data_IF_226864488716
#
_entry.id   IF_226864488716
#
_cell.length_a   1.000
_cell.length_b   1.000
_cell.length_c   1.000
_cell.angle_alpha   90.00
_cell.angle_beta   90.00
_cell.angle_gamma   90.00
#
_symmetry.space_group_name_H-M   'P 1'
#
loop_
_entity.id
_entity.type
_entity.pdbx_description
1 polymer ?
#
# COMPACT_ATOMS: atom_id res chain seq x y z
N UNK A 1 9.29 -25.74 -1.50
CA UNK A 1 8.81 -25.33 -2.21
C UNK A 1 9.95 -24.08 -2.71
N UNK A 2 9.87 -24.50 -4.09
CA UNK A 2 10.93 -23.36 -5.03
C UNK A 2 10.45 -21.92 -4.63
N UNK A 3 11.86 -20.60 -4.34
CA UNK A 3 10.99 -19.62 -4.36
C UNK A 3 11.01 -18.94 -5.72
N UNK A 4 10.06 -17.70 -5.30
CA UNK A 4 9.69 -16.92 -6.50
C UNK A 4 11.23 -16.10 -7.43
N UNK A 5 11.42 -16.20 -8.72
CA UNK A 5 12.81 -15.92 -9.08
C UNK A 5 12.94 -14.65 -8.58
N UNK A 6 11.95 -13.63 -8.56
CA UNK A 6 12.18 -12.39 -7.88
C UNK A 6 12.98 -12.11 -5.95
N UNK A 7 12.32 -13.20 -6.10
CA UNK A 7 12.90 -13.73 -4.39
C UNK A 7 14.26 -13.79 -4.70
N UNK A 8 14.38 -14.69 -5.11
CA UNK A 8 15.94 -15.29 -5.43
C UNK A 8 16.73 -14.46 -5.79
N UNK A 9 16.55 -13.21 -6.83
CA UNK A 9 17.10 -12.23 -6.92
C UNK A 9 17.26 -11.11 -5.60
N UNK A 10 16.22 -11.06 -4.93
CA UNK A 10 16.85 -10.42 -3.85
C UNK A 10 17.84 -10.98 -3.07
N UNK A 11 17.62 -12.58 -2.90
CA UNK A 11 19.13 -12.84 -2.16
C UNK A 11 20.25 -13.19 -2.70
N UNK A 12 20.27 -13.21 -3.78
CA UNK A 12 21.29 -12.81 -4.58
C UNK A 12 21.99 -11.73 -4.38
N UNK A 13 21.08 -10.21 -4.33
CA UNK A 13 21.70 -9.32 -4.18
C UNK A 13 22.24 -8.64 -2.48
N UNK A 14 21.70 -9.31 -1.85
CA UNK A 14 22.21 -9.44 -0.30
C UNK A 14 23.45 -10.49 -0.18
N UNK A 15 23.09 -11.45 -0.58
CA UNK A 15 24.54 -11.99 -0.40
C UNK A 15 25.97 -11.41 -1.04
N UNK A 16 25.46 -10.93 -2.46
CA UNK A 16 26.73 -10.28 -2.81
C UNK A 16 27.08 -8.73 -2.24
N UNK A 17 25.85 -8.43 -1.45
CA UNK A 17 26.80 -7.22 -0.69
C UNK A 17 27.43 -7.64 0.27
N UNK A 18 27.01 -8.65 1.37
CA UNK A 18 28.06 -9.25 2.07
C UNK A 18 28.94 -9.65 1.88
N UNK A 19 29.12 -9.64 0.98
CA UNK A 19 30.25 -10.42 0.64
C UNK A 19 31.17 -9.51 -0.37
N UNK A 20 30.87 -8.07 -0.53
CA UNK A 20 31.61 -7.46 -0.88
C UNK A 20 31.83 -6.49 0.04
N UNK A 21 31.14 -6.59 1.56
CA UNK A 21 31.93 -5.80 2.58
C UNK A 21 32.74 -6.88 3.13
N UNK A 22 33.03 -8.30 3.01
CA UNK A 22 33.83 -8.78 3.19
C UNK A 22 34.60 -8.92 2.73
N UNK A 23 34.89 -8.19 1.18
CA UNK A 23 36.15 -7.58 0.63
C UNK A 23 36.70 -6.33 1.29
N UNK A 24 35.73 -5.57 1.61
CA UNK A 24 36.09 -3.92 1.50
C UNK A 24 37.16 -4.38 3.15
N UNK A 25 36.41 -5.33 4.09
CA UNK A 25 36.97 -5.14 5.28
C UNK A 25 38.13 -6.31 5.10
N UNK A 26 38.55 -6.68 4.23
CA UNK A 26 40.05 -7.62 4.16
C UNK A 26 40.18 -9.15 4.38
N UNK A 27 38.72 -9.84 4.88
CA UNK A 27 38.17 -10.92 4.99
C UNK A 27 38.47 -11.58 3.50
N UNK A 28 38.00 -11.34 2.53
CA UNK A 28 38.27 -12.64 1.22
C UNK A 28 38.97 -11.20 0.21
N UNK A 29 39.44 -11.28 -0.71
CA UNK A 29 40.43 -10.44 -1.43
C UNK A 29 39.45 -10.33 -2.61
N UNK A 30 39.31 -11.35 -3.18
CA UNK A 30 37.63 -11.01 -4.41
C UNK A 30 36.35 -11.67 -3.75
N UNK A 31 35.56 -10.87 -4.72
CA UNK A 31 34.01 -11.78 -4.47
C UNK A 31 33.48 -12.79 -5.47
N UNK A 32 33.54 -14.10 -4.72
CA UNK A 32 33.06 -15.44 -5.41
C UNK A 32 32.07 -15.35 -6.09
N UNK A 33 31.43 -14.00 -6.23
CA UNK A 33 29.65 -14.08 -7.35
C UNK A 33 30.41 -13.55 -7.95
N UNK A 34 31.76 -12.96 -8.79
CA UNK A 34 31.84 -12.50 -9.68
C UNK A 34 32.41 -13.13 -10.85
N UNK A 35 32.82 -14.44 -10.17
CA UNK A 35 32.77 -15.95 -11.25
C UNK A 35 31.61 -15.90 -11.84
N UNK A 36 30.22 -15.71 -10.75
CA UNK A 36 28.73 -16.48 -11.29
C UNK A 36 28.66 -15.51 -12.67
N UNK A 37 28.35 -16.17 -14.12
CA UNK A 37 27.80 -16.09 -15.41
C UNK A 37 26.51 -15.09 -15.62
N UNK A 38 26.55 -14.59 -16.42
CA UNK A 38 25.22 -13.75 -15.91
C UNK A 38 24.00 -14.59 -16.70
N UNK A 39 24.39 -15.71 -17.54
CA UNK A 39 23.50 -16.45 -18.20
C UNK A 39 23.02 -17.56 -16.78
N UNK A 40 23.46 -17.85 -15.62
CA UNK A 40 23.15 -18.81 -14.74
C UNK A 40 22.58 -18.12 -13.46
N UNK A 41 22.41 -16.61 -13.49
CA UNK A 41 21.94 -15.70 -12.69
C UNK A 41 20.14 -15.91 -12.77
N UNK A 42 19.13 -15.53 -12.44
CA UNK A 42 18.10 -16.09 -12.23
C UNK A 42 17.71 -14.66 -12.70
N UNK A 43 17.05 -14.98 -14.00
CA UNK A 43 16.80 -13.46 -14.93
C UNK A 43 14.80 -12.85 -13.87
N UNK A 44 15.27 -11.36 -14.13
CA UNK A 44 14.15 -10.63 -13.19
C UNK A 44 12.45 -10.97 -14.23
N UNK A 45 11.76 -11.65 -13.87
CA UNK A 45 10.39 -11.52 -13.96
C UNK A 45 9.50 -10.20 -13.96
N UNK A 46 8.43 -10.01 -14.69
CA UNK A 46 8.11 -9.20 -14.72
C UNK A 46 6.68 -9.56 -14.24
N UNK A 47 6.47 -9.26 -12.95
CA UNK A 47 4.79 -9.26 -11.90
C UNK A 47 4.29 -8.62 -12.62
N UNK A 48 2.83 -8.73 -13.10
CA UNK A 48 1.82 -8.34 -13.49
C UNK A 48 1.00 -8.03 -11.94
N UNK A 49 0.24 -6.88 -11.51
CA UNK A 49 -0.49 -6.82 -10.27
C UNK A 49 -1.72 -6.64 -10.83
N UNK A 50 -2.70 -7.68 -9.92
CA UNK A 50 -3.83 -7.29 -10.57
C UNK A 50 -4.57 -5.97 -9.70
N UNK A 51 -5.34 -5.15 -10.28
CA UNK A 51 -5.87 -3.96 -10.58
C UNK A 51 -7.47 -4.07 -10.46
N UNK A 52 -8.45 -3.13 -9.68
CA UNK A 52 -9.80 -3.29 -9.95
C UNK A 52 -10.03 -2.15 -10.36
N UNK A 53 -10.77 -2.79 -11.58
CA UNK A 53 -11.67 -1.98 -12.87
C UNK A 53 -12.68 -1.07 -12.18
N UNK A 54 -13.37 0.14 -12.89
CA UNK A 54 -13.95 1.26 -12.28
C UNK A 54 -15.20 0.41 -12.54
N UNK A 55 -15.78 -1.01 -13.14
CA UNK A 55 -16.66 -1.93 -12.58
C UNK A 55 -17.02 -2.44 -11.52
N UNK A 56 -15.39 -2.89 -11.39
CA UNK A 56 -15.28 -3.74 -9.94
C UNK A 56 -15.68 -3.05 -9.15
N UNK A 57 -14.91 -2.27 -8.49
CA UNK A 57 -14.99 -0.95 -7.97
C UNK A 57 -16.32 -0.21 -7.44
N UNK A 58 -17.03 0.05 -8.24
CA UNK A 58 -18.76 0.35 -8.34
C UNK A 58 -19.36 -0.80 -7.80
N UNK A 59 -18.63 -2.11 -8.12
CA UNK A 59 -19.85 -3.72 -7.36
C UNK A 59 -19.50 -3.83 -6.28
N UNK A 60 -18.04 -3.38 -6.16
CA UNK A 60 -17.85 -3.32 -4.36
C UNK A 60 -18.20 -1.89 -3.57
N UNK A 61 -18.67 -1.21 -4.27
CA UNK A 61 -19.23 0.45 -3.51
C UNK A 61 -20.35 -0.43 -2.77
N UNK A 62 -21.33 -0.92 -3.96
CA UNK A 62 -22.70 -1.37 -3.71
C UNK A 62 -22.84 -2.89 -2.93
N UNK A 63 -21.75 -3.56 -2.58
CA UNK A 63 -22.12 -5.12 -1.99
C UNK A 63 -22.13 -4.31 -0.52
N UNK A 64 -23.19 -4.68 0.37
CA UNK A 64 -22.92 -4.76 1.87
C UNK A 64 -21.77 -5.08 2.05
N UNK A 65 -21.50 -4.35 3.71
CA UNK A 65 -20.30 -4.94 4.57
C UNK A 65 -20.13 -4.61 5.84
N UNK A 66 -20.03 -5.70 6.75
CA UNK A 66 -20.26 -5.19 7.97
C UNK A 66 -19.11 -4.33 8.86
N UNK A 67 -18.10 -4.02 8.20
CA UNK A 67 -17.08 -3.50 8.61
C UNK A 67 -16.89 -2.05 8.10
N UNK A 68 -18.00 -1.09 8.28
CA UNK A 68 -18.02 0.31 7.21
C UNK A 68 -16.57 0.78 7.66
N UNK A 69 -15.85 0.94 8.55
CA UNK A 69 -15.00 1.67 8.64
C UNK A 69 -13.57 1.20 7.90
N UNK A 70 -13.71 -0.23 7.86
CA UNK A 70 -12.63 -0.52 6.56
C UNK A 70 -12.77 -0.50 4.98
N UNK A 71 -13.89 -0.48 4.81
CA UNK A 71 -14.89 -0.08 3.72
C UNK A 71 -14.82 1.29 3.13
N UNK A 72 -14.79 1.73 4.21
CA UNK A 72 -14.65 3.65 3.87
C UNK A 72 -13.00 3.86 3.62
N UNK A 73 -12.32 2.92 4.59
CA UNK A 73 -10.60 3.36 4.57
C UNK A 73 -10.02 2.89 3.14
N UNK A 74 -10.48 1.77 2.53
CA UNK A 74 -10.12 1.32 1.59
C UNK A 74 -10.66 1.82 0.29
N UNK A 75 -11.97 2.26 0.41
CA UNK A 75 -12.32 3.18 -0.86
C UNK A 75 -11.74 4.66 -0.84
N UNK A 76 -11.67 4.90 0.05
CA UNK A 76 -10.57 6.42 0.29
C UNK A 76 -8.85 6.00 -0.07
N UNK A 77 -8.82 4.87 0.09
CA UNK A 77 -7.52 4.96 -0.82
C UNK A 77 -7.57 4.46 -2.11
N UNK A 78 -8.56 3.88 -2.75
CA UNK A 78 -8.48 3.91 -4.10
C UNK A 78 -8.72 5.36 -4.57
N UNK A 79 -9.23 6.24 -4.03
CA UNK A 79 -9.01 7.48 -4.96
C UNK A 79 -8.17 8.15 -4.10
N UNK A 80 -7.59 8.17 -3.65
CA UNK A 80 -5.94 9.22 -3.30
C UNK A 80 -4.65 8.48 -3.25
N UNK A 81 -4.69 6.68 -3.80
CA UNK A 81 -3.39 6.16 -4.19
C UNK A 81 -3.06 6.29 -2.75
N UNK A 82 -3.06 6.43 -1.15
CA UNK A 82 -2.63 6.29 -0.11
C UNK A 82 -2.25 4.90 0.35
N UNK A 83 -1.21 4.50 0.94
CA UNK A 83 -0.70 3.40 1.07
C UNK A 83 -1.45 2.99 2.89
N UNK A 84 -1.48 1.61 3.02
CA UNK A 84 -2.29 1.52 4.31
C UNK A 84 -1.60 2.10 5.53
N UNK A 85 -0.70 2.33 6.26
CA UNK A 85 0.31 2.93 6.89
C UNK A 85 0.33 4.49 6.87
N UNK A 86 -0.29 5.01 5.45
CA UNK A 86 -0.54 6.63 5.82
C UNK A 86 -2.46 6.72 5.92
N UNK A 87 -2.98 5.93 5.53
CA UNK A 87 -4.70 5.60 5.86
C UNK A 87 -4.08 5.80 7.55
N UNK A 88 -3.48 4.68 8.32
CA UNK A 88 -3.54 4.27 9.59
C UNK A 88 -3.56 5.37 10.48
N UNK A 89 -2.85 6.51 9.95
CA UNK A 89 -1.56 7.65 10.07
C UNK A 89 -2.75 8.49 10.16
N UNK A 90 -3.58 9.17 9.24
CA UNK A 90 -4.04 10.17 8.78
C UNK A 90 -4.95 10.70 9.38
N UNK A 91 -4.98 11.95 10.17
CA UNK A 91 -5.66 13.11 10.97
C UNK A 91 -6.38 13.85 10.46
N UNK A 92 -7.58 14.43 11.37
CA UNK A 92 -7.84 15.65 10.84
C UNK A 92 -7.44 16.81 10.26
N UNK A 93 -6.36 17.30 11.36
CA UNK A 93 -5.63 18.23 10.55
C UNK A 93 -5.24 17.92 9.51
N UNK A 94 -4.55 16.92 8.63
CA UNK A 94 -3.93 16.69 7.55
C UNK A 94 -5.44 16.81 6.89
N UNK A 95 -6.45 17.16 6.63
CA UNK A 95 -7.78 17.62 5.39
C UNK A 95 -7.90 19.10 5.97
N UNK A 96 -7.56 20.04 4.70
CA UNK A 96 -7.83 21.41 4.97
C UNK A 96 -8.58 21.53 3.79
N UNK A 97 -9.74 22.55 4.48
CA UNK A 97 -10.28 23.24 3.19
C UNK A 97 -10.47 24.51 2.75
N UNK A 98 -10.27 25.16 1.75
CA UNK A 98 -10.17 26.00 1.12
C UNK A 98 -11.14 26.86 0.97
N UNK A 99 -10.83 28.47 0.31
CA UNK A 99 -12.20 29.17 0.94
C UNK A 99 -13.54 29.29 0.01
N UNK A 100 -13.14 27.87 -1.18
CA UNK A 100 -14.09 27.53 -2.01
C UNK A 100 -14.66 26.17 -1.55
N UNK A 101 -14.38 25.69 -0.42
CA UNK A 101 -14.83 24.47 0.02
C UNK A 101 -14.26 23.50 -0.56
N UNK A 102 -12.96 23.54 -1.16
CA UNK A 102 -12.38 22.25 -1.58
C UNK A 102 -11.59 21.70 -0.58
N UNK A 103 -11.28 20.23 -0.56
CA UNK A 103 -10.65 19.76 0.48
C UNK A 103 -9.04 19.30 0.02
N UNK A 104 -8.31 19.54 0.50
CA UNK A 104 -6.74 19.52 0.03
C UNK A 104 -6.34 18.49 1.13
N UNK A 105 -5.95 17.47 0.98
CA UNK A 105 -4.86 16.08 1.94
C UNK A 105 -3.51 16.67 1.65
N UNK A 106 -2.90 17.16 2.93
CA UNK A 106 -1.31 17.02 2.99
C UNK A 106 -0.37 16.20 4.33
N UNK A 107 -0.30 15.41 3.70
CA UNK A 107 1.09 14.32 4.70
C UNK A 107 2.38 14.20 4.26
N UNK A 108 3.16 14.01 4.91
CA UNK A 108 4.48 13.23 4.85
C UNK A 108 4.35 11.60 4.79
N UNK A 109 4.43 11.05 3.75
CA UNK A 109 4.66 9.47 3.58
C UNK A 109 5.37 8.55 4.46
N UNK A 110 4.55 8.02 5.20
CA UNK A 110 5.26 7.10 6.44
C UNK A 110 6.86 6.62 5.49
N UNK A 111 6.69 5.57 4.39
CA UNK A 111 7.44 4.97 3.75
C UNK A 111 8.44 5.72 3.01
N UNK A 112 7.83 6.49 2.52
CA UNK A 112 9.30 7.53 1.59
C UNK A 112 10.00 8.97 2.35
N UNK A 113 8.99 9.23 3.20
CA UNK A 113 9.25 10.75 3.73
C UNK A 113 9.14 11.84 2.87
N UNK A 114 8.29 11.85 2.07
CA UNK A 114 8.28 12.74 0.82
C UNK A 114 6.80 13.42 1.02
N UNK A 115 6.47 14.56 1.15
CA UNK A 115 5.52 15.28 1.13
C UNK A 115 4.60 15.07 0.22
N UNK A 116 3.42 14.93 0.47
CA UNK A 116 2.18 15.25 -0.58
C UNK A 116 1.12 15.82 -0.57
N UNK A 117 0.76 16.59 -1.29
CA UNK A 117 0.00 18.08 -1.07
C UNK A 117 -1.38 17.18 -2.37
N UNK A 118 -2.42 16.65 -2.01
CA UNK A 118 -3.47 16.07 -3.39
C UNK A 118 -4.51 16.71 -2.89
N UNK A 119 -5.29 17.53 -3.58
CA UNK A 119 -7.03 17.80 -3.60
C UNK A 119 -8.09 16.46 -3.93
N UNK A 120 -8.46 16.29 -2.64
CA UNK A 120 -9.90 15.46 -2.71
C UNK A 120 -11.20 15.66 -3.50
N UNK A 121 -11.21 14.65 -4.43
CA UNK A 121 -12.47 14.71 -5.11
C UNK A 121 -13.66 14.46 -4.01
N UNK A 122 -14.70 14.88 -4.65
CA UNK A 122 -15.86 14.53 -3.90
C UNK A 122 -16.47 13.16 -3.74
N UNK A 123 -15.59 12.21 -4.48
CA UNK A 123 -15.94 11.02 -4.46
C UNK A 123 -15.28 10.17 -3.35
N UNK A 124 -13.96 10.82 -2.90
CA UNK A 124 -13.26 10.82 -1.96
C UNK A 124 -13.90 11.45 -0.35
N UNK A 125 -13.89 12.47 -0.65
CA UNK A 125 -14.92 12.76 0.37
C UNK A 125 -15.77 12.30 1.32
N UNK A 126 -16.43 11.42 0.52
CA UNK A 126 -17.67 10.51 0.97
C UNK A 126 -17.59 9.74 1.72
N UNK A 127 -15.86 9.02 1.44
CA UNK A 127 -15.20 7.98 1.87
C UNK A 127 -15.19 8.19 3.66
N UNK A 128 -15.04 9.31 3.70
CA UNK A 128 -14.64 10.11 4.92
C UNK A 128 -15.62 9.09 6.39
N UNK A 129 -14.44 9.69 7.53
CA UNK A 129 -15.95 9.03 8.41
C UNK A 129 -16.58 10.47 8.99
N UNK A 130 -17.93 10.01 9.52
CA UNK A 130 -18.14 11.68 10.13
C UNK A 130 -17.05 11.94 11.41
N UNK A 131 -16.62 13.17 11.28
CA UNK A 131 -15.78 13.72 12.00
C UNK A 131 -16.48 13.86 13.72
N UNK A 132 -17.88 14.38 13.49
CA UNK A 132 -18.68 14.94 14.82
C UNK A 132 -17.40 16.09 15.32
N UNK A 133 -17.55 15.63 16.97
CA UNK A 133 -16.56 16.49 17.69
C UNK A 133 -15.64 16.31 17.70
N UNK A 134 -14.49 15.18 16.62
CA UNK A 134 -13.14 14.71 17.09
C UNK A 134 -11.85 15.89 16.81
N UNK A 135 -11.43 16.11 17.47
CA UNK A 135 -10.06 17.00 17.60
C UNK A 135 -9.29 16.81 16.26
N UNK A 136 -8.81 17.65 15.87
CA UNK A 136 -7.74 17.61 14.85
C UNK A 136 -6.86 16.96 14.76
N UNK A 137 -6.18 16.59 15.79
CA UNK A 137 -5.19 15.91 16.08
C UNK A 137 -5.44 14.21 16.57
N UNK A 138 -6.87 13.74 16.19
CA UNK A 138 -7.31 12.77 16.21
C UNK A 138 -7.16 11.55 14.54
N UNK A 139 -7.34 10.47 14.67
CA UNK A 139 -7.08 9.85 13.54
C UNK A 139 -8.56 10.18 13.01
N UNK A 140 -8.52 9.85 11.53
CA UNK A 140 -9.59 10.35 10.35
C UNK A 140 -10.22 8.47 10.65
N UNK A 141 -9.52 7.28 10.44
CA UNK A 141 -9.88 5.89 10.21
C UNK A 141 -9.42 5.31 12.05
N UNK A 142 -9.49 6.07 12.97
CA UNK A 142 -9.27 5.30 14.32
C UNK A 142 -10.30 4.06 14.51
N UNK A 143 -9.05 3.18 14.91
CA UNK A 143 -9.47 1.61 15.11
C UNK A 143 -9.43 1.25 14.18
N UNK A 144 -8.70 1.84 12.43
CA UNK A 144 -8.49 0.14 11.33
C UNK A 144 -7.37 -0.55 11.94
N UNK A 145 -7.77 -1.93 11.72
CA UNK A 145 -7.01 -2.72 12.26
C UNK A 145 -5.36 -2.58 11.46
N UNK A 146 -4.67 -3.51 11.76
CA UNK A 146 -3.28 -3.75 10.96
C UNK A 146 -3.22 -4.27 9.76
N UNK A 147 -2.47 -3.89 8.34
CA UNK A 147 -2.41 -4.05 7.21
C UNK A 147 -2.83 -5.92 7.16
N UNK A 148 -2.35 -6.83 7.59
CA UNK A 148 -2.44 -8.39 7.17
C UNK A 148 -3.97 -8.41 7.82
N UNK A 149 -4.20 -7.87 9.09
CA UNK A 149 -5.88 -8.52 9.61
C UNK A 149 -7.12 -7.41 8.33
N UNK A 150 -6.37 -6.05 7.60
CA UNK A 150 -7.46 -5.66 6.85
C UNK A 150 -7.67 -6.06 5.28
N UNK A 151 -6.26 -6.89 5.38
CA UNK A 151 -6.52 -7.86 4.28
C UNK A 151 -7.60 -9.11 4.06
N UNK A 152 -7.34 -9.85 4.82
CA UNK A 152 -8.13 -11.15 5.38
C UNK A 152 -9.60 -10.56 5.52
N UNK A 153 -9.88 -9.36 6.26
CA UNK A 153 -11.05 -9.24 6.05
C UNK A 153 -11.39 -8.54 4.64
N UNK A 154 -10.63 -8.18 4.40
CA UNK A 154 -10.95 -7.43 2.33
C UNK A 154 -11.40 -8.52 1.42
N UNK A 155 -10.54 -9.26 2.04
CA UNK A 155 -10.78 -10.59 1.11
C UNK A 155 -12.44 -11.16 0.80
N UNK A 156 -12.85 -11.52 2.20
CA UNK A 156 -14.06 -11.88 2.38
C UNK A 156 -15.26 -10.97 1.74
N UNK A 157 -15.43 -9.48 1.76
CA UNK A 157 -15.64 -8.97 1.06
C UNK A 157 -15.53 -9.00 -0.60
N UNK A 158 -14.48 -8.64 -1.18
CA UNK A 158 -14.07 -8.93 -2.24
C UNK A 158 -15.01 -10.23 -3.01
N UNK A 159 -14.83 -11.09 -2.56
CA UNK A 159 -15.51 -12.48 -2.42
C UNK A 159 -16.93 -12.17 -2.68
N UNK A 160 -17.27 -11.98 -1.63
CA UNK A 160 -18.74 -11.01 -1.25
C UNK A 160 -19.44 -10.65 -2.21
N UNK A 161 -18.61 -9.26 -2.98
CA UNK A 161 -18.64 -8.98 -4.30
C UNK A 161 -18.83 -9.85 -6.04
N UNK A 162 -18.21 -10.96 -5.76
CA UNK A 162 -18.27 -12.02 -6.87
C UNK A 162 -16.74 -11.37 -7.50
N UNK A 163 -15.64 -10.75 -7.15
CA UNK A 163 -14.83 -10.20 -7.61
C UNK A 163 -13.41 -11.71 -7.55
N UNK A 164 -13.44 -12.14 -8.42
CA UNK A 164 -12.06 -13.01 -8.42
C UNK A 164 -10.48 -12.83 -8.16
N UNK A 165 -10.72 -11.45 -8.38
CA UNK A 165 -9.05 -10.82 -8.46
C UNK A 165 -8.56 -10.78 -7.04
N UNK A 166 -7.14 -11.55 -6.78
CA UNK A 166 -6.45 -10.90 -5.61
C UNK A 166 -6.66 -9.60 -5.00
N UNK A 167 -7.20 -8.81 -4.07
CA UNK A 167 -7.31 -7.72 -3.82
C UNK A 167 -6.88 -7.86 -2.30
N UNK A 168 -5.84 -6.47 -2.33
CA UNK A 168 -5.12 -6.13 -1.30
C UNK A 168 -5.19 -4.79 -1.06
N UNK A 169 -4.53 -3.98 0.15
CA UNK A 169 -4.78 -2.49 0.36
C UNK A 169 -3.50 -1.67 -0.52
N UNK A 170 -2.90 -2.82 -1.20
CA UNK A 170 -1.98 -2.50 -2.49
C UNK A 170 -2.40 -2.69 -3.64
N UNK A 171 -3.98 -2.70 -3.75
CA UNK A 171 -4.77 -3.01 -4.88
C UNK A 171 -5.58 -1.84 -5.41
N UNK A 172 -5.96 -0.67 -4.24
CA UNK A 172 -6.43 -0.26 -3.74
C UNK A 172 -5.08 1.43 -4.94
#
# INVERSE_FOLDING_TARGET
KMLHVNTQLYYLKMLRYCLNCAVYEDYITVNPMDKIKNEDKPKRCRTERDYLTIKELTRLVHTPFYNTLLKKAFLFSCRCGLRHCDIIALRWEDIRYDENGNALLSIIQKKTKEAISLPLCSEAIKHLPDRGNAPETEKVFAGLVSLGRSNVILHKWVEQAGISKHVTFHTA
#
